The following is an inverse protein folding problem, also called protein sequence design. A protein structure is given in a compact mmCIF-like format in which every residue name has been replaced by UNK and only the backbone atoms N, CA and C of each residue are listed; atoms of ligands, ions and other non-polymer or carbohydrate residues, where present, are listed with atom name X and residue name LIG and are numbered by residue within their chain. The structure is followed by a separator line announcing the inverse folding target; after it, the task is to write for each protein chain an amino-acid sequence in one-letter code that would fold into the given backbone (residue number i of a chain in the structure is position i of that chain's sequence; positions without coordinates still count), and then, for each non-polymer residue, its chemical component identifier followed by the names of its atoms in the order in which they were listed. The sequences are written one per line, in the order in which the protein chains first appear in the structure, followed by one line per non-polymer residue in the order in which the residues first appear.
data_IF_094861773128
#
_entry.id   IF_094861773128
#
_cell.length_a   1.000
_cell.length_b   1.000
_cell.length_c   1.000
_cell.angle_alpha   90.00
_cell.angle_beta   90.00
_cell.angle_gamma   90.00
#
_symmetry.space_group_name_H-M   'P 1'
#
loop_
_entity.id
_entity.type
_entity.pdbx_description
1 polymer ?
#
# COMPACT_ATOMS: atom_id res chain seq x y z
N UNK A 1 -15.91 5.86 -2.07
CA UNK A 1 -15.16 5.72 -0.49
C UNK A 1 -14.78 7.46 -0.08
N UNK A 2 -14.74 7.48 1.33
CA UNK A 2 -14.96 8.19 1.76
C UNK A 2 -14.14 9.62 1.59
N UNK A 3 -13.17 9.39 0.35
CA UNK A 3 -12.29 10.56 -0.36
C UNK A 3 -13.38 11.24 -1.37
N UNK A 4 -14.80 10.65 -1.84
CA UNK A 4 -15.51 11.07 -2.75
C UNK A 4 -15.39 10.75 -4.32
N UNK A 5 -14.41 9.18 -4.04
CA UNK A 5 -14.38 8.39 -5.44
C UNK A 5 -16.14 7.10 -5.42
N UNK A 6 -17.00 7.59 -6.33
CA UNK A 6 -18.32 7.01 -6.42
C UNK A 6 -17.97 5.70 -6.82
N UNK A 7 -17.20 5.48 -7.26
CA UNK A 7 -16.68 4.30 -7.91
C UNK A 7 -16.32 2.89 -7.23
N UNK A 8 -15.65 3.47 -6.03
CA UNK A 8 -14.74 2.71 -5.29
C UNK A 8 -15.87 2.05 -4.64
N UNK A 9 -15.80 0.44 -3.81
CA UNK A 9 -16.88 0.17 -3.09
C UNK A 9 -15.37 -0.28 -1.82
N UNK A 10 -15.60 0.89 -0.88
CA UNK A 10 -15.09 0.60 -0.01
C UNK A 10 -15.88 0.74 1.82
N UNK A 11 -16.67 -0.10 2.18
CA UNK A 11 -17.00 0.25 3.25
C UNK A 11 -16.85 0.33 4.67
N UNK A 12 -15.59 -0.45 4.65
CA UNK A 12 -14.92 -0.19 5.85
C UNK A 12 -13.93 0.77 6.33
N UNK A 13 -13.47 1.64 4.71
CA UNK A 13 -12.84 2.52 5.12
C UNK A 13 -13.92 4.10 5.41
N UNK A 14 -15.13 3.44 4.43
CA UNK A 14 -15.95 4.42 4.91
C UNK A 14 -16.37 4.38 6.46
N UNK A 15 -16.78 3.37 6.90
CA UNK A 15 -17.14 2.80 8.41
C UNK A 15 -16.32 3.93 8.97
N UNK A 16 -14.72 3.58 9.25
CA UNK A 16 -13.43 3.99 9.76
C UNK A 16 -13.23 5.39 9.42
N UNK A 17 -13.60 6.22 9.00
CA UNK A 17 -13.85 7.89 8.42
C UNK A 17 -15.16 8.26 9.11
N UNK A 18 -16.14 7.83 9.01
CA UNK A 18 -17.47 8.60 9.21
C UNK A 18 -17.34 8.16 11.20
N UNK A 19 -16.19 7.42 11.62
CA UNK A 19 -16.43 7.03 13.55
C UNK A 19 -15.12 7.84 13.42
N UNK A 20 -14.49 8.55 12.79
CA UNK A 20 -13.13 9.10 12.80
C UNK A 20 -12.85 10.31 12.47
N UNK A 21 -11.58 10.89 11.94
CA UNK A 21 -11.04 11.89 11.95
C UNK A 21 -10.87 11.95 10.20
N UNK A 22 -11.26 12.56 9.34
CA UNK A 22 -10.84 12.17 7.87
C UNK A 22 -9.71 13.48 7.66
N UNK A 23 -8.69 13.74 7.70
CA UNK A 23 -8.12 14.53 6.74
C UNK A 23 -7.77 14.25 5.30
N UNK A 24 -8.41 15.46 4.70
CA UNK A 24 -8.71 15.74 3.45
C UNK A 24 -7.44 16.10 2.49
N UNK A 25 -6.53 16.30 3.15
CA UNK A 25 -5.57 17.34 2.89
C UNK A 25 -4.01 16.78 3.25
N UNK A 26 -3.90 15.70 3.68
CA UNK A 26 -2.39 14.78 3.48
C UNK A 26 -2.03 14.08 2.57
N UNK A 27 -0.10 15.06 2.95
CA UNK A 27 0.05 14.62 1.52
C UNK A 27 1.34 13.67 1.92
N UNK A 28 2.04 12.78 1.27
CA UNK A 28 3.65 12.36 1.60
C UNK A 28 4.49 13.22 1.50
N UNK A 29 5.79 13.00 1.49
CA UNK A 29 6.65 14.25 1.71
C UNK A 29 7.37 13.90 0.60
N UNK A 30 7.47 12.36 -0.13
CA UNK A 30 7.93 12.60 -1.43
C UNK A 30 7.16 11.24 -1.83
N UNK A 31 6.77 10.79 -3.30
CA UNK A 31 5.72 10.31 -3.49
C UNK A 31 6.60 8.96 -4.22
N UNK A 32 7.63 8.23 -3.35
CA UNK A 32 8.37 7.09 -3.79
C UNK A 32 8.73 6.49 -1.97
N UNK A 33 8.12 4.73 -2.32
CA UNK A 33 8.05 4.34 -1.02
C UNK A 33 8.87 4.17 -0.12
N UNK A 34 10.22 4.05 -0.27
CA UNK A 34 10.87 4.37 0.92
C UNK A 34 10.94 5.43 1.81
N UNK A 35 11.22 6.34 1.12
CA UNK A 35 11.58 7.81 1.26
C UNK A 35 10.31 8.32 2.04
N UNK A 36 9.00 8.11 1.75
CA UNK A 36 8.04 8.23 2.11
C UNK A 36 7.32 7.97 3.36
N UNK A 37 7.55 6.16 3.47
CA UNK A 37 7.67 5.17 4.89
C UNK A 37 8.73 5.88 5.75
N UNK A 38 10.17 6.04 5.70
CA UNK A 38 10.97 6.68 6.18
C UNK A 38 10.77 8.13 6.80
N UNK A 39 9.67 9.30 5.88
CA UNK A 39 9.85 10.40 6.51
C UNK A 39 8.64 10.44 7.73
N UNK A 40 7.81 9.43 7.87
CA UNK A 40 6.72 9.04 8.64
C UNK A 40 7.22 8.21 10.04
N UNK A 41 7.83 7.47 9.68
CA UNK A 41 8.37 6.69 10.72
C UNK A 41 9.53 7.73 11.80
N UNK A 42 10.21 8.48 11.10
CA UNK A 42 11.16 9.62 11.95
C UNK A 42 10.32 10.44 12.00
N UNK A 43 9.71 10.77 11.50
CA UNK A 43 9.02 12.74 11.56
C UNK A 43 9.91 13.61 11.16
N UNK A 44 10.95 12.73 10.45
CA UNK A 44 11.62 13.92 9.25
C UNK A 44 11.73 13.83 7.79
N UNK A 45 11.79 14.82 7.07
CA UNK A 45 11.92 14.86 5.47
C UNK A 45 12.93 14.24 4.89
N UNK A 46 12.77 13.67 3.97
CA UNK A 46 14.12 12.67 3.41
C UNK A 46 15.22 13.71 3.03
N UNK A 47 15.28 14.80 2.80
CA UNK A 47 16.68 15.58 3.08
C UNK A 47 17.33 15.49 4.33
N UNK A 48 16.56 15.77 5.31
CA UNK A 48 17.15 15.67 6.63
C UNK A 48 17.65 13.88 7.16
N UNK A 49 16.78 12.80 6.40
CA UNK A 49 17.31 11.66 6.63
C UNK A 49 18.31 10.94 5.83
N UNK A 50 18.28 11.88 4.36
CA UNK A 50 18.95 11.49 3.01
C UNK A 50 18.94 10.17 2.71
N UNK A 51 17.62 10.15 2.10
CA UNK A 51 16.86 9.03 1.47
C UNK A 51 16.14 9.40 0.55
N UNK A 52 16.22 9.46 -0.77
CA UNK A 52 15.67 9.26 -1.95
C UNK A 52 15.17 8.65 -3.00
N UNK A 53 15.63 7.16 -2.41
CA UNK A 53 15.71 6.40 -3.33
C UNK A 53 15.32 5.03 -2.48
N UNK A 54 14.95 4.07 -2.72
CA UNK A 54 14.85 2.47 -2.45
C UNK A 54 15.49 1.56 -1.92
N UNK A 55 16.65 1.94 -1.85
CA UNK A 55 17.51 1.19 -1.35
C UNK A 55 18.87 1.55 -0.12
N UNK A 56 18.66 2.97 -0.19
CA UNK A 56 19.09 3.71 0.94
C UNK A 56 18.79 3.24 2.74
N UNK A 57 19.65 3.25 3.99
CA UNK A 57 19.32 3.01 4.94
C UNK A 57 19.22 3.98 5.91
N UNK A 58 18.11 4.39 6.18
CA UNK A 58 18.05 5.44 7.00
C UNK A 58 19.49 6.51 8.04
N UNK A 59 19.60 4.67 9.15
CA UNK A 59 20.22 4.73 9.94
C UNK A 59 22.25 5.37 9.18
N UNK A 60 22.41 4.92 8.10
CA UNK A 60 23.15 5.35 7.81
C UNK A 60 23.49 6.94 8.07
N UNK A 61 22.60 8.05 7.57
CA UNK A 61 22.41 9.18 7.76
C UNK A 61 22.00 9.43 9.11
N UNK A 62 21.63 9.30 9.31
CA UNK A 62 20.63 9.42 11.24
C UNK A 62 20.85 7.95 11.86
N UNK A 63 22.02 7.78 12.58
CA UNK A 63 21.91 6.47 13.41
C UNK A 63 21.44 6.42 14.71
N UNK A 64 21.39 7.35 14.85
CA UNK A 64 20.32 7.72 16.75
C UNK A 64 19.12 8.32 16.34
N UNK A 65 18.70 8.25 15.70
CA UNK A 65 17.46 8.56 14.87
C UNK A 65 16.31 7.92 15.22
N UNK A 66 15.05 7.88 16.48
CA UNK A 66 14.49 7.25 17.58
C UNK A 66 13.04 7.32 16.17
N UNK A 67 12.77 6.31 16.00
CA UNK A 67 11.78 6.10 14.69
C UNK A 67 10.66 5.97 16.05
N UNK A 68 9.45 6.11 15.17
CA UNK A 68 7.78 5.80 15.97
C UNK A 68 7.77 4.91 16.63
N UNK A 69 7.48 3.79 15.89
CA UNK A 69 7.57 2.41 16.45
C UNK A 69 8.73 1.90 18.14
N UNK A 70 10.10 2.31 17.39
CA UNK A 70 11.23 2.37 18.87
C UNK A 70 10.54 3.35 19.45
N UNK A 71 10.19 4.54 19.36
CA UNK A 71 9.64 5.37 20.52
C UNK A 71 8.42 4.41 21.91
N UNK A 72 7.97 3.89 21.09
CA UNK A 72 6.71 3.52 22.08
C UNK A 72 7.38 2.20 22.07
N UNK A 73 7.96 1.51 21.47
CA UNK A 73 9.06 -0.04 22.63
C UNK A 73 9.76 0.81 23.38
N UNK A 74 10.44 1.81 23.81
CA UNK A 74 11.25 2.84 24.85
C UNK A 74 9.98 2.50 25.41
N UNK A 75 8.82 3.14 25.72
CA UNK A 75 7.53 3.53 26.83
C UNK A 75 6.83 1.92 27.13
N UNK A 76 7.63 1.34 27.18
CA UNK A 76 7.21 -0.41 27.46
C UNK A 76 5.75 -1.25 26.27
N UNK A 77 5.67 -0.31 25.26
CA UNK A 77 4.89 -1.36 24.45
C UNK A 77 5.43 -2.05 23.80
N UNK A 78 4.72 -3.20 23.67
CA UNK A 78 5.31 -4.24 22.53
C UNK A 78 4.92 -3.75 20.75
N UNK A 79 6.31 -3.53 20.33
CA UNK A 79 5.77 -3.06 18.97
C UNK A 79 6.39 -4.03 17.99
N UNK A 80 5.61 -4.40 17.10
CA UNK A 80 5.58 -5.29 15.97
C UNK A 80 5.26 -4.56 14.85
N UNK A 81 5.89 -5.39 13.90
CA UNK A 81 5.48 -4.78 12.34
C UNK A 81 5.41 -6.47 11.48
N UNK A 82 4.56 -6.24 10.31
CA UNK A 82 3.62 -7.39 9.66
C UNK A 82 3.47 -6.47 8.51
N UNK A 83 3.86 -7.05 7.51
CA UNK A 83 3.98 -7.23 6.15
C UNK A 83 4.64 -5.33 5.56
N UNK A 84 4.36 -4.84 4.88
CA UNK A 84 5.44 -3.73 4.17
C UNK A 84 5.29 -2.19 4.94
N UNK A 85 6.04 -2.66 5.76
CA UNK A 85 6.25 -1.15 6.60
C UNK A 85 7.02 -0.38 6.41
N UNK A 86 8.34 -0.88 6.50
CA UNK A 86 9.71 0.07 5.66
C UNK A 86 9.68 -0.99 4.25
N UNK A 87 10.57 -0.29 3.68
CA UNK A 87 11.01 -0.65 2.24
C UNK A 87 11.96 -1.23 2.25
N UNK A 88 12.20 -2.40 1.14
CA UNK A 88 13.15 -3.18 0.82
C UNK A 88 13.56 -4.59 1.09
N UNK A 89 14.40 -5.51 0.92
CA UNK A 89 14.57 -6.72 1.13
C UNK A 89 15.60 -6.97 1.74
N UNK A 90 15.55 -7.24 2.92
CA UNK A 90 16.99 -7.22 4.07
C UNK A 90 17.65 -6.03 5.07
N UNK A 91 18.56 -5.40 5.38
CA UNK A 91 18.62 -4.69 6.26
C UNK A 91 17.81 -3.03 6.34
N UNK A 92 17.39 -2.79 5.45
CA UNK A 92 16.56 -1.51 5.45
C UNK A 92 15.18 -1.80 5.92
N UNK A 93 14.27 -2.84 5.69
CA UNK A 93 13.07 -3.33 6.22
C UNK A 93 13.25 -3.45 7.49
N UNK A 94 14.40 -4.19 7.94
CA UNK A 94 14.16 -5.12 9.49
C UNK A 94 14.46 -3.97 10.75
N UNK A 95 14.94 -2.72 10.75
CA UNK A 95 15.48 -2.11 11.66
C UNK A 95 14.95 -2.91 13.23
N UNK A 96 15.98 -3.92 13.52
CA UNK A 96 15.72 -4.29 14.84
C UNK A 96 15.37 -3.63 15.96
N UNK A 97 15.78 -2.04 16.10
CA UNK A 97 15.88 -1.07 16.93
C UNK A 97 14.54 -0.90 17.28
N UNK A 98 13.58 -0.73 16.00
CA UNK A 98 12.07 0.02 16.42
C UNK A 98 10.96 -1.15 16.75
N UNK A 99 12.06 -2.91 16.56
CA UNK A 99 10.60 -3.26 17.11
C UNK A 99 10.80 -4.35 18.03
N UNK A 100 10.28 -5.10 18.61
CA UNK A 100 10.12 -5.81 19.80
C UNK A 100 10.27 -7.33 19.23
N UNK A 101 10.06 -7.58 18.16
CA UNK A 101 9.88 -9.01 17.25
C UNK A 101 10.40 -8.60 16.03
N UNK A 102 11.40 -9.79 15.28
CA UNK A 102 11.06 -9.93 14.03
C UNK A 102 10.53 -9.55 13.29
N UNK A 103 9.94 -8.51 12.02
CA UNK A 103 8.96 -8.39 11.07
C UNK A 103 8.60 -9.62 10.23
N UNK A 104 7.62 -9.73 10.38
CA UNK A 104 6.83 -11.16 9.44
C UNK A 104 6.54 -10.24 8.24
N UNK A 105 6.56 -11.00 7.32
CA UNK A 105 5.97 -10.83 5.79
C UNK A 105 6.15 -9.50 5.11
N UNK A 106 7.53 -9.08 5.14
CA UNK A 106 8.64 -8.10 4.89
C UNK A 106 8.08 -8.00 3.04
N UNK A 107 8.53 -7.18 2.36
CA UNK A 107 8.48 -7.18 1.06
C UNK A 107 8.91 -8.78 0.59
N UNK A 108 8.21 -9.46 0.05
CA UNK A 108 8.53 -10.81 -0.53
C UNK A 108 8.15 -10.37 -2.10
N UNK A 109 9.01 -11.00 -3.03
CA UNK A 109 8.93 -10.78 -4.31
C UNK A 109 8.40 -12.03 -4.76
N UNK A 110 8.66 -13.08 -4.18
CA UNK A 110 8.03 -14.65 -4.84
C UNK A 110 6.96 -14.76 -5.73
N UNK A 111 6.71 -14.86 -6.64
CA UNK A 111 5.62 -15.13 -7.59
C UNK A 111 4.24 -15.56 -6.76
N UNK A 112 5.03 -16.45 -6.22
CA UNK A 112 3.78 -17.45 -5.22
C UNK A 112 2.86 -16.47 -4.92
N UNK A 113 3.31 -15.72 -3.90
CA UNK A 113 2.31 -14.39 -3.31
C UNK A 113 2.20 -13.05 -3.44
N UNK A 114 2.22 -13.35 -5.63
CA UNK A 114 1.81 -12.35 -5.95
C UNK A 114 0.93 -12.56 -7.03
N UNK A 115 0.63 -13.87 -7.56
CA UNK A 115 0.11 -14.26 -8.63
C UNK A 115 -0.95 -15.30 -8.55
N UNK A 116 -1.88 -16.07 -8.68
CA UNK A 116 -2.54 -17.48 -8.24
C UNK A 116 -2.65 -18.14 -9.45
N UNK A 117 -2.90 -17.38 -10.96
CA UNK A 117 -2.99 -18.02 -11.72
C UNK A 117 -2.09 -18.66 -12.73
N UNK A 118 -2.47 -20.19 -13.15
CA UNK A 118 -1.03 -20.94 -13.56
C UNK A 118 -0.06 -20.53 -14.62
N UNK A 119 -0.78 -19.33 -15.55
CA UNK A 119 -0.39 -18.62 -16.55
C UNK A 119 0.76 -17.77 -15.74
N UNK A 120 0.44 -17.06 -14.98
CA UNK A 120 1.37 -16.15 -14.13
C UNK A 120 2.14 -17.10 -13.54
N UNK A 121 1.93 -18.01 -12.56
CA UNK A 121 2.94 -19.15 -11.53
C UNK A 121 3.80 -19.19 -12.50
N UNK A 122 3.65 -19.90 -13.86
CA UNK A 122 4.81 -20.57 -14.71
C UNK A 122 5.10 -19.54 -15.71
N UNK A 123 4.86 -18.40 -15.46
CA UNK A 123 5.55 -17.15 -16.48
C UNK A 123 7.45 -17.53 -15.78
N UNK A 124 7.85 -16.52 -16.89
CA UNK A 124 9.23 -16.46 -16.48
C UNK A 124 9.71 -14.97 -15.81
N UNK A 125 10.49 -14.71 -14.91
CA UNK A 125 10.94 -13.72 -14.54
C UNK A 125 10.33 -12.86 -13.35
N UNK A 126 10.30 -12.05 -12.75
CA UNK A 126 9.26 -11.11 -11.59
C UNK A 126 8.33 -10.36 -11.64
N UNK A 127 8.07 -9.82 -12.65
CA UNK A 127 7.14 -9.37 -13.25
C UNK A 127 6.68 -9.94 -14.84
N UNK A 128 5.30 -10.35 -14.50
CA UNK A 128 4.63 -11.11 -15.16
C UNK A 128 2.98 -10.17 -15.68
N UNK A 129 1.89 -10.44 -15.96
CA UNK A 129 0.84 -9.71 -15.99
C UNK A 129 0.76 -8.82 -14.58
N UNK A 130 0.23 -7.62 -15.40
CA UNK A 130 0.17 -6.20 -14.39
C UNK A 130 -1.21 -6.44 -13.53
N UNK A 131 -2.50 -7.16 -14.21
CA UNK A 131 -2.99 -7.65 -13.21
C UNK A 131 -3.57 -8.80 -13.46
N UNK A 132 -3.88 -9.61 -12.32
CA UNK A 132 -4.98 -10.85 -12.49
C UNK A 132 -6.14 -10.96 -11.76
N UNK A 133 -7.50 -11.61 -12.17
CA UNK A 133 -8.12 -11.75 -11.30
C UNK A 133 -8.19 -13.66 -11.64
N UNK A 134 -8.68 -13.92 -10.23
CA UNK A 134 -8.51 -15.26 -10.24
C UNK A 134 -9.48 -15.96 -8.50
N UNK A 135 -10.70 -16.89 -8.97
CA UNK A 135 -11.43 -17.97 -7.88
C UNK A 135 -10.25 -18.10 -6.67
N UNK A 136 -10.05 -17.85 -6.13
CA UNK A 136 -9.13 -17.97 -4.93
C UNK A 136 -9.82 -17.51 -3.49
N UNK A 137 -9.18 -17.50 -2.47
CA UNK A 137 -9.21 -17.87 -0.81
C UNK A 137 -8.02 -15.89 -1.02
N UNK A 138 -8.89 -15.36 -0.02
CA UNK A 138 -7.96 -13.96 0.17
C UNK A 138 -6.33 -14.17 0.58
N UNK A 139 -6.32 -15.22 1.48
CA UNK A 139 -4.89 -15.65 1.84
C UNK A 139 -4.15 -16.18 0.75
N UNK A 140 -4.69 -16.48 -0.46
CA UNK A 140 -3.64 -16.84 -1.78
C UNK A 140 -2.65 -15.74 -1.98
N UNK A 141 -3.11 -14.43 -1.55
CA UNK A 141 -2.11 -13.38 -2.47
C UNK A 141 -1.42 -13.27 -0.41
N UNK A 142 -0.14 -12.17 -0.41
CA UNK A 142 0.01 -11.83 0.65
C UNK A 142 -0.51 -10.88 1.35
N UNK A 143 -1.85 -10.17 0.73
CA UNK A 143 -2.20 -8.84 1.78
C UNK A 143 -3.16 -10.18 3.26
N UNK A 144 -4.05 -10.58 2.25
CA UNK A 144 -4.61 -11.73 2.90
C UNK A 144 -3.63 -12.64 4.10
N UNK A 145 -2.40 -13.01 3.70
CA UNK A 145 -1.54 -13.44 4.91
C UNK A 145 -1.07 -12.12 6.07
N UNK A 146 -0.81 -11.25 5.16
CA UNK A 146 -0.51 -10.08 6.15
C UNK A 146 -2.03 -10.16 7.23
N UNK A 147 -2.99 -10.22 6.71
CA UNK A 147 -4.09 -9.93 7.69
C UNK A 147 -4.38 -10.65 8.88
N UNK A 148 -4.45 -12.11 8.00
CA UNK A 148 -4.43 -13.50 8.74
C UNK A 148 -3.27 -13.23 10.04
N UNK A 149 -1.76 -13.39 10.04
CA UNK A 149 -1.07 -12.84 11.03
C UNK A 149 -1.59 -11.67 11.88
N UNK A 150 -1.74 -10.46 11.55
CA UNK A 150 -2.38 -9.59 12.02
C UNK A 150 -3.76 -9.88 12.84
N UNK A 151 -4.53 -10.41 12.51
CA UNK A 151 -5.44 -10.98 13.69
C UNK A 151 -4.99 -11.95 14.48
N UNK A 152 -4.18 -12.73 14.32
CA UNK A 152 -3.21 -13.57 14.95
C UNK A 152 -2.46 -12.63 16.15
N UNK A 153 -1.90 -11.87 15.97
CA UNK A 153 -1.18 -11.14 16.75
C UNK A 153 -2.18 -10.13 17.51
N UNK A 154 -3.21 -9.72 16.86
CA UNK A 154 -4.65 -9.24 17.94
C UNK A 154 -5.17 -9.87 19.20
N UNK A 155 -5.58 -11.27 18.40
CA UNK A 155 -5.76 -12.09 19.13
C UNK A 155 -4.92 -12.12 20.70
N UNK A 156 -3.58 -12.69 20.54
CA UNK A 156 -2.53 -12.36 21.51
C UNK A 156 -2.17 -11.26 22.22
N UNK A 157 -2.49 -10.21 22.04
CA UNK A 157 -2.47 -8.90 22.76
C UNK A 157 -4.44 -9.17 23.49
N UNK A 158 -5.43 -9.40 22.84
CA UNK A 158 -6.39 -9.43 23.84
C UNK A 158 -6.26 -10.31 24.97
N UNK A 159 -5.20 -11.50 25.48
CA UNK A 159 -5.60 -11.92 26.39
C UNK A 159 -4.08 -11.34 27.22
N UNK A 160 -3.32 -10.15 26.92
CA UNK A 160 -1.90 -10.08 27.61
C UNK A 160 -2.65 -8.95 28.31
N UNK A 161 -1.48 -7.68 29.14
CA UNK A 161 -1.83 -6.71 29.82
C UNK A 161 -0.59 -5.89 29.21
N UNK A 162 0.27 -5.92 28.57
CA UNK A 162 1.13 -4.85 27.80
C UNK A 162 0.69 -4.37 26.55
N UNK A 163 0.54 -3.10 26.87
CA UNK A 163 0.21 -1.78 25.74
C UNK A 163 1.05 -2.64 24.17
N UNK A 164 0.56 -2.29 23.27
CA UNK A 164 1.03 -3.06 21.85
C UNK A 164 0.98 -1.82 21.19
N UNK A 165 1.90 -1.69 20.24
CA UNK A 165 1.80 -0.92 19.18
C UNK A 165 2.23 -1.67 17.38
N UNK A 166 1.11 -1.80 16.99
CA UNK A 166 0.96 -2.75 15.99
C UNK A 166 1.03 -2.03 14.58
N UNK A 167 1.81 -2.23 13.60
CA UNK A 167 1.93 -2.00 12.28
C UNK A 167 2.04 -2.85 11.29
N UNK A 168 0.47 -3.08 10.78
CA UNK A 168 0.38 -3.84 9.56
C UNK A 168 0.19 -2.91 8.18
N UNK A 169 0.88 -3.55 7.50
CA UNK A 169 1.51 -2.57 6.02
C UNK A 169 0.91 -3.59 4.51
N UNK A 170 0.35 -3.67 4.06
CA UNK A 170 -0.97 -4.03 2.75
C UNK A 170 0.13 -3.53 1.87
N UNK A 171 0.17 -4.48 0.62
CA UNK A 171 0.85 -3.87 -0.33
C UNK A 171 -0.24 -3.45 -1.72
N UNK A 172 -1.15 -3.73 -1.92
CA UNK A 172 -2.16 -3.39 -2.46
C UNK A 172 -2.47 -2.23 -1.96
N UNK A 173 -3.12 -1.75 -3.23
CA UNK A 173 -3.15 -1.14 -4.49
C UNK A 173 -1.71 -1.20 -5.51
N UNK A 174 -0.73 -1.58 -5.03
CA UNK A 174 0.26 -1.80 -5.69
C UNK A 174 0.25 -2.37 -7.13
N UNK A 175 1.18 -2.20 -7.91
CA UNK A 175 1.51 -3.24 -9.51
C UNK A 175 1.52 -4.71 -8.79
N UNK A 176 1.83 -5.82 -9.12
CA UNK A 176 0.24 -5.91 -10.41
C UNK A 176 -0.59 -5.90 -9.09
N UNK A 177 -2.18 -5.62 -10.27
CA UNK A 177 -3.10 -5.21 -9.46
C UNK A 177 -3.80 -6.91 -9.65
N UNK A 178 -3.45 -7.59 -8.67
CA UNK A 178 -3.84 -8.91 -8.17
C UNK A 178 -4.64 -9.42 -7.02
N UNK A 179 -6.17 -9.88 -7.16
CA UNK A 179 -7.03 -9.57 -6.28
C UNK A 179 -8.13 -11.15 -6.40
N UNK A 180 -8.39 -11.51 -5.81
CA UNK A 180 -9.18 -12.51 -5.44
C UNK A 180 -10.49 -11.88 -6.20
N UNK A 181 -11.16 -13.06 -7.55
CA UNK A 181 -12.32 -12.34 -8.11
C UNK A 181 -13.56 -11.58 -7.82
N UNK A 182 -13.53 -12.27 -6.38
CA UNK A 182 -14.75 -11.10 -6.15
C UNK A 182 -14.91 -10.03 -5.72
N UNK A 183 -13.46 -9.31 -5.72
CA UNK A 183 -13.57 -8.14 -5.88
C UNK A 183 -13.84 -7.17 -6.96
N UNK A 184 -13.50 -8.18 -8.18
CA UNK A 184 -12.79 -7.60 -9.28
C UNK A 184 -14.73 -7.93 -9.95
N UNK A 185 -15.65 -8.67 -8.99
CA UNK A 185 -16.88 -8.73 -9.61
C UNK A 185 -17.53 -7.61 -9.15
N UNK A 186 -17.49 -6.88 -7.77
CA UNK A 186 -18.03 -5.50 -7.40
C UNK A 186 -18.37 -4.49 -8.32
N UNK A 187 -17.25 -4.63 -9.53
CA UNK A 187 -17.19 -3.23 -10.55
C UNK A 187 -17.63 -3.85 -12.01
N UNK A 188 -18.61 -3.51 -13.32
CA UNK A 188 -18.69 -3.91 -14.32
C UNK A 188 -17.58 -3.01 -14.85
N UNK A 189 -16.61 -4.11 -15.46
CA UNK A 189 -16.08 -3.56 -16.83
C UNK A 189 -15.82 -2.27 -17.47
N UNK A 190 -17.09 -2.10 -18.15
CA UNK A 190 -17.59 -1.47 -18.99
C UNK A 190 -17.92 -0.46 -18.46
N UNK A 191 -17.89 -0.05 -16.72
CA UNK A 191 -18.17 1.17 -16.05
C UNK A 191 -17.32 1.62 -15.32
N UNK A 192 -16.06 1.01 -15.86
CA UNK A 192 -14.54 1.37 -15.03
C UNK A 192 -14.53 2.51 -15.89
N UNK A 193 -14.55 4.12 -14.90
CA UNK A 193 -13.99 5.08 -16.00
C UNK A 193 -12.85 4.94 -16.62
N UNK A 194 -12.63 6.14 -17.75
CA UNK A 194 -11.03 6.48 -18.32
C UNK A 194 -10.87 7.44 -17.54
N UNK A 195 -9.61 7.51 -17.57
CA UNK A 195 -8.86 9.16 -17.09
C UNK A 195 -9.78 10.15 -17.92
N UNK A 196 -9.97 10.91 -17.18
CA UNK A 196 -10.84 12.62 -17.32
C UNK A 196 -9.56 13.19 -18.16
N UNK A 197 -8.72 13.50 -18.00
CA UNK A 197 -7.23 14.25 -18.40
C UNK A 197 -6.59 13.06 -19.01
N UNK A 198 -5.96 12.71 -19.89
CA UNK A 198 -5.43 11.68 -20.71
C UNK A 198 -3.85 11.91 -21.15
N UNK A 199 -3.45 13.71 -21.64
CA UNK A 199 -3.01 14.05 -21.60
C UNK A 199 -2.08 14.88 -20.98
N UNK A 200 -0.80 15.07 -20.96
CA UNK A 200 -0.13 16.40 -20.24
C UNK A 200 -0.52 17.42 -20.53
N UNK A 201 -0.30 18.28 -19.04
CA UNK A 201 -1.15 19.83 -19.55
C UNK A 201 0.12 20.63 -20.37
N UNK A 202 -0.96 21.62 -20.36
CA UNK A 202 0.04 22.40 -21.77
C UNK A 202 1.16 23.40 -20.95
N UNK A 203 2.17 23.63 -21.70
CA UNK A 203 3.08 24.03 -20.64
C UNK A 203 3.56 23.74 -19.59
N UNK A 204 3.80 22.20 -19.52
CA UNK A 204 3.98 21.80 -18.43
C UNK A 204 5.65 21.32 -18.37
N UNK A 205 6.33 21.44 -17.80
CA UNK A 205 8.05 21.56 -17.85
C UNK A 205 8.07 19.73 -17.86
N UNK A 206 9.09 19.83 -19.06
CA UNK A 206 9.45 18.28 -19.15
C UNK A 206 9.76 17.49 -18.03
N UNK A 207 10.20 17.99 -16.47
CA UNK A 207 10.63 17.06 -15.61
C UNK A 207 8.62 16.76 -14.82
N UNK A 208 7.68 17.29 -15.19
CA UNK A 208 6.43 17.16 -15.05
C UNK A 208 5.79 16.18 -15.82
N UNK A 209 7.06 15.48 -16.23
CA UNK A 209 5.72 14.04 -17.65
C UNK A 209 6.48 13.33 -17.65
N UNK A 210 7.42 13.18 -16.53
CA UNK A 210 8.21 11.50 -16.34
C UNK A 210 7.29 11.12 -15.25
N UNK A 211 7.44 9.54 -16.16
CA UNK A 211 7.04 9.01 -15.29
C UNK A 211 8.09 8.09 -14.85
N UNK A 212 7.92 7.22 -13.83
CA UNK A 212 8.63 5.78 -13.33
C UNK A 212 8.78 4.79 -13.98
N UNK A 213 8.35 4.37 -14.88
CA UNK A 213 8.31 3.45 -16.03
C UNK A 213 8.51 2.22 -15.59
N UNK A 214 7.76 2.21 -13.89
CA UNK A 214 7.06 0.47 -13.57
C UNK A 214 6.10 -0.29 -14.08
N UNK A 215 5.47 0.24 -14.71
CA UNK A 215 3.89 -0.18 -15.48
C UNK A 215 4.57 -1.11 -16.71
N UNK A 216 5.29 -0.36 -17.63
CA UNK A 216 5.93 -1.41 -18.55
C UNK A 216 6.85 -2.13 -18.77
N UNK A 217 7.74 -2.42 -17.13
CA UNK A 217 8.26 -3.91 -17.21
C UNK A 217 7.41 -5.23 -16.99
N UNK A 218 6.00 -4.97 -17.01
CA UNK A 218 5.27 -6.03 -17.23
C UNK A 218 5.09 -6.96 -18.66
N UNK A 219 4.81 -8.05 -18.59
CA UNK A 219 4.36 -8.70 -19.75
C UNK A 219 3.68 -8.67 -21.02
N UNK A 220 2.15 -8.05 -19.94
CA UNK A 220 1.17 -8.00 -20.62
C UNK A 220 1.27 -6.24 -20.78
N UNK A 221 2.07 -5.67 -20.70
CA UNK A 221 2.23 -3.87 -21.14
C UNK A 221 3.26 -3.56 -22.78
N UNK A 222 2.75 -3.15 -23.81
CA UNK A 222 3.81 -2.43 -25.13
C UNK A 222 4.97 -2.05 -23.95
N UNK A 223 5.80 -2.45 -24.84
CA UNK A 223 7.55 -1.55 -24.51
C UNK A 223 7.68 -0.27 -24.76
N UNK A 224 6.18 0.23 -25.43
CA UNK A 224 6.54 1.46 -26.08
C UNK A 224 5.80 2.19 -25.12
N UNK A 225 4.76 1.84 -24.15
CA UNK A 225 4.14 2.25 -23.07
C UNK A 225 2.06 2.74 -23.68
N UNK A 226 2.24 2.69 -24.93
CA UNK A 226 1.15 3.26 -25.75
C UNK A 226 -0.16 1.86 -25.09
N UNK A 227 -0.79 2.00 -23.89
CA UNK A 227 -2.21 1.27 -23.66
C UNK A 227 -3.31 1.87 -24.48
N UNK A 228 -4.03 0.35 -25.54
CA UNK A 228 -5.22 0.43 -25.53
C UNK A 228 -6.34 0.78 -24.32
N UNK A 229 -7.51 1.81 -24.95
CA UNK A 229 -8.70 1.84 -24.14
C UNK A 229 -8.92 0.53 -23.12
N UNK A 230 -9.33 -0.36 -23.86
CA UNK A 230 -9.33 -1.89 -23.06
C UNK A 230 -8.33 -2.01 -22.33
N UNK A 231 -7.21 -1.85 -22.10
CA UNK A 231 -6.53 -2.23 -21.14
C UNK A 231 -6.12 -0.96 -19.78
N UNK A 232 -6.45 -0.25 -20.68
CA UNK A 232 -6.14 1.19 -19.50
C UNK A 232 -7.78 0.89 -18.35
N UNK A 233 -8.66 0.02 -19.15
CA UNK A 233 -9.91 -0.12 -18.30
C UNK A 233 -9.81 -1.60 -17.36
N UNK A 234 -9.11 -2.18 -18.16
CA UNK A 234 -8.64 -3.74 -17.32
C UNK A 234 -7.75 -2.90 -16.11
N UNK A 235 -6.65 -2.12 -16.13
CA UNK A 235 -5.69 -1.99 -15.17
C UNK A 235 -6.21 -1.27 -13.91
N UNK A 236 -7.52 -0.40 -14.74
CA UNK A 236 -7.97 0.59 -13.25
C UNK A 236 -9.24 -0.79 -12.58
N UNK A 237 -9.83 -1.69 -13.47
CA UNK A 237 -10.79 -1.95 -12.77
C UNK A 237 -10.21 -2.98 -11.87
N UNK A 238 -8.44 -3.62 -11.83
CA UNK A 238 -7.83 -4.43 -11.25
C UNK A 238 -7.80 -3.61 -10.16
N UNK A 239 -7.05 -1.96 -10.06
CA UNK A 239 -6.69 -1.18 -9.15
C UNK A 239 -8.33 -0.89 -8.23
N UNK A 240 -9.15 -0.59 -8.63
CA UNK A 240 -10.70 -0.78 -8.03
C UNK A 240 -10.65 -2.05 -7.03
N UNK A 241 -10.81 -2.74 -7.68
CA UNK A 241 -10.66 -4.50 -6.80
C UNK A 241 -8.98 -4.85 -6.13
N UNK A 242 -8.30 -4.49 -6.13
CA UNK A 242 -7.14 -4.37 -5.10
C UNK A 242 -7.67 -3.22 -4.01
N UNK A 243 -8.33 -2.37 -4.27
CA UNK A 243 -8.83 -0.75 -3.32
C UNK A 243 -9.46 -1.98 -2.30
N UNK A 244 -10.89 -2.35 -2.80
CA UNK A 244 -11.57 -3.35 -2.36
C UNK A 244 -11.63 -4.35 -1.40
N UNK A 245 -10.81 -4.94 -1.74
CA UNK A 245 -9.66 -6.17 -1.39
C UNK A 245 -9.06 -5.59 0.29
N UNK A 246 -8.29 -4.53 0.00
CA UNK A 246 -7.31 -4.02 1.45
C UNK A 246 -9.23 -3.61 2.28
N UNK A 247 -9.86 -2.85 1.41
CA UNK A 247 -10.90 -2.81 2.21
C UNK A 247 -11.77 -3.62 2.99
N UNK A 248 -11.63 -4.58 2.68
CA UNK A 248 -12.15 -5.81 3.22
C UNK A 248 -11.14 -6.71 4.51
N UNK A 249 -9.91 -6.58 4.37
CA UNK A 249 -8.68 -6.80 4.85
C UNK A 249 -8.94 -5.87 6.31
N UNK A 250 -8.98 -4.61 5.75
CA UNK A 250 -8.68 -3.65 7.06
C UNK A 250 -9.97 -3.77 8.20
N UNK A 251 -11.22 -4.05 7.12
CA UNK A 251 -12.65 -4.67 7.93
C UNK A 251 -12.41 -6.06 8.96
N UNK A 252 -11.49 -6.84 8.44
CA UNK A 252 -11.34 -8.20 9.12
C UNK A 252 -10.26 -7.60 10.17
N UNK A 253 -9.57 -6.39 10.26
CA UNK A 253 -8.69 -6.16 11.43
C UNK A 253 -9.12 -5.43 12.36
N UNK A 254 -10.22 -4.76 11.52
CA UNK A 254 -11.18 -3.71 13.04
C UNK A 254 -12.02 -4.61 13.48
N UNK A 255 -13.04 -6.07 13.08
CA UNK A 255 -13.54 -6.59 13.34
C UNK A 255 -12.93 -7.76 14.53
N UNK A 256 -11.63 -8.11 14.09
CA UNK A 256 -10.48 -8.63 15.10
C UNK A 256 -10.46 -8.14 16.66
N UNK A 257 -10.16 -6.25 16.12
CA UNK A 257 -9.67 -5.83 17.25
C UNK A 257 -11.28 -5.36 18.55
N UNK A 258 -12.54 -5.77 17.43
CA UNK A 258 -13.65 -5.62 18.74
C UNK A 258 -13.48 -6.49 19.24
N UNK A 259 -13.54 -8.25 18.60
CA UNK A 259 -13.35 -9.00 18.97
C UNK A 259 -12.72 -9.65 20.36
N UNK A 260 -11.37 -8.93 20.23
CA UNK A 260 -10.28 -9.04 21.20
C UNK A 260 -10.73 -8.17 22.21
N UNK A 261 -11.55 -7.23 22.25
CA UNK A 261 -11.67 -6.77 23.81
C UNK A 261 -11.04 -5.40 23.44
N UNK A 262 -10.03 -5.27 22.63
CA UNK A 262 -9.18 -4.27 22.51
C UNK A 262 -9.67 -2.60 21.86
N UNK A 263 -10.47 -2.61 20.90
CA UNK A 263 -11.43 -1.41 20.66
C UNK A 263 -11.44 -0.36 21.35
N UNK A 264 -12.03 0.13 22.26
CA UNK A 264 -12.46 0.95 23.43
C UNK A 264 -11.17 1.79 23.48
N UNK A 265 -9.96 0.91 23.64
CA UNK A 265 -8.40 1.31 24.07
C UNK A 265 -7.12 1.43 23.20
N UNK A 266 -7.98 1.65 21.74
CA UNK A 266 -6.73 1.28 20.61
C UNK A 266 -6.94 2.39 19.76
N UNK A 267 -6.09 3.30 19.52
CA UNK A 267 -6.06 4.42 18.40
C UNK A 267 -5.73 3.75 16.84
N UNK A 268 -6.66 3.74 16.37
CA UNK A 268 -6.69 3.10 14.78
C UNK A 268 -6.62 4.41 13.86
N UNK A 269 -4.92 3.95 13.52
CA UNK A 269 -4.42 5.05 12.20
C UNK A 269 -4.23 4.33 10.85
N UNK A 270 -4.38 5.13 9.97
CA UNK A 270 -4.96 4.55 8.73
C UNK A 270 -4.24 5.20 7.49
N UNK A 271 -2.96 5.46 6.95
CA UNK A 271 -2.54 6.07 5.94
C UNK A 271 -2.14 5.58 4.85
N UNK A 272 -1.82 6.55 3.94
CA UNK A 272 -1.02 6.03 2.25
C UNK A 272 0.06 6.44 2.63
N UNK A 273 1.05 5.22 1.85
CA UNK A 273 2.56 5.87 1.72
C UNK A 273 2.60 7.12 0.42
N UNK A 274 1.85 6.95 -0.62
CA UNK A 274 2.02 7.62 -1.90
C UNK A 274 0.59 7.42 -2.27
N UNK A 275 0.17 8.42 -3.36
CA UNK A 275 -0.85 8.55 -4.10
C UNK A 275 -0.20 7.51 -5.46
N UNK A 276 -0.83 7.37 -6.78
CA UNK A 276 -0.73 6.54 -7.84
C UNK A 276 -1.70 6.90 -9.04
N UNK A 277 -1.04 7.21 -10.16
CA UNK A 277 -1.42 7.49 -11.50
C UNK A 277 -1.94 6.25 -12.48
N UNK A 278 -2.98 6.66 -12.67
CA UNK A 278 -3.59 5.41 -13.45
C UNK A 278 -4.35 5.95 -14.65
N UNK A 279 -3.53 6.23 -15.80
CA UNK A 279 -3.45 7.40 -17.00
C UNK A 279 -3.69 8.83 -16.90
N UNK A 280 -4.06 9.15 -15.90
CA UNK A 280 -4.07 10.62 -15.81
C UNK A 280 -3.06 11.10 -16.32
N UNK A 281 -3.43 12.48 -16.80
CA UNK A 281 -1.96 13.22 -17.35
C UNK A 281 -0.81 12.64 -18.20
N UNK A 282 -1.60 11.48 -18.95
CA UNK A 282 -0.55 10.40 -19.52
C UNK A 282 0.20 9.53 -18.85
N UNK A 283 0.53 10.09 -17.29
CA UNK A 283 1.04 9.35 -16.17
C UNK A 283 0.62 7.70 -15.84
N UNK A 284 0.92 6.90 -15.42
CA UNK A 284 0.80 5.66 -14.89
C UNK A 284 2.25 5.25 -13.57
N UNK A 285 1.48 4.55 -12.80
CA UNK A 285 2.29 5.14 -11.01
C UNK A 285 2.49 6.19 -10.64
N UNK A 286 3.95 6.65 -10.15
CA UNK A 286 4.35 7.67 -9.12
C UNK A 286 5.46 8.00 -9.49
N UNK A 287 6.03 9.05 -8.27
CA UNK A 287 7.25 9.41 -8.57
C UNK A 287 7.65 11.11 -9.21
N UNK A 288 6.43 11.92 -8.79
CA UNK A 288 6.08 12.85 -9.74
C UNK A 288 5.36 13.70 -8.25
N UNK A 289 5.09 15.29 -8.50
CA UNK A 289 4.75 16.08 -7.64
C UNK A 289 3.21 16.53 -7.95
N UNK A 290 2.41 15.60 -8.43
CA UNK A 290 1.06 15.85 -8.87
C UNK A 290 -0.08 15.02 -7.45
N UNK A 291 -1.51 16.33 -7.35
CA UNK A 291 -2.19 15.82 -6.51
C UNK A 291 -2.19 14.15 -6.10
N UNK A 292 -2.50 13.60 -7.42
CA UNK A 292 -2.60 12.00 -7.09
C UNK A 292 -1.30 11.35 -6.82
N UNK A 293 -0.29 11.95 -7.20
CA UNK A 293 0.87 11.38 -6.36
C UNK A 293 0.90 11.27 -5.13
N UNK A 294 0.84 12.48 -4.23
CA UNK A 294 1.69 13.33 -3.29
C UNK A 294 0.29 13.25 -2.55
N UNK A 295 -1.02 13.60 -2.73
CA UNK A 295 -2.01 13.43 -1.52
C UNK A 295 -2.15 11.95 -1.42
N UNK A 296 -2.74 11.71 -0.08
CA UNK A 296 -2.88 10.28 0.64
C UNK A 296 -3.97 10.44 1.80
N UNK A 297 -4.33 9.03 1.56
CA UNK A 297 -5.48 8.71 2.78
C UNK A 297 -4.91 8.98 4.06
N UNK A 298 -5.38 9.63 5.09
CA UNK A 298 -5.15 9.90 6.40
C UNK A 298 -6.44 9.60 7.46
N UNK A 299 -6.90 8.79 7.88
CA UNK A 299 -7.49 8.68 8.78
C UNK A 299 -7.64 8.28 10.39
#
# INVERSE_FOLDING_TARGET
GCYGDKTAVTPNLDKLAGEGILLERAYCQLAVCSPSRLSLMTGRRPDSIRVWDLGTHFRKAVPKVVTLPQLFKQNGYHSQSIGKILHGSGSPSKDPVSWSVDPVYDVNRDPKFRYATQKNLKGKGLKRSASESAEVPDETYMDGLICMEAEKALRAYGKGSSPFFLAVGFKKPHLPFCAPAKYWDLYQASAIPLPVHSTHPEGAPELATRSWRELEGYSDIPGDGKLSEKKIRELRHGYYACVSYVDALVGRLLKQLETSGLAENTVVCLWGDHGFHLGEQGLWTKANNYELSARVPLI
#
